data_IF_742629831379
#
_entry.id   IF_742629831379
#
_cell.length_a   1.000
_cell.length_b   1.000
_cell.length_c   1.000
_cell.angle_alpha   90.00
_cell.angle_beta   90.00
_cell.angle_gamma   90.00
#
_symmetry.space_group_name_H-M   'P 1'
#
loop_
_entity.id
_entity.type
_entity.pdbx_description
1 polymer ?
#
# COMPACT_ATOMS: atom_id res chain seq x y z
N UNK A 1 26.32 15.28 -8.83
CA UNK A 1 24.87 16.05 -8.21
C UNK A 1 24.20 16.60 -8.64
N UNK A 2 23.09 16.07 -9.06
CA UNK A 2 21.93 16.78 -9.60
C UNK A 2 20.54 17.02 -8.90
N UNK A 3 20.33 18.39 -9.22
CA UNK A 3 19.33 18.89 -8.51
C UNK A 3 17.98 18.22 -8.44
N UNK A 4 17.67 18.56 -7.15
CA UNK A 4 16.23 17.14 -6.89
C UNK A 4 15.29 18.43 -8.17
N UNK A 5 14.53 17.60 -8.58
CA UNK A 5 13.13 17.21 -9.47
C UNK A 5 12.30 17.33 -8.90
N UNK A 6 11.06 17.87 -9.13
CA UNK A 6 9.96 17.50 -8.61
C UNK A 6 9.14 15.92 -9.03
N UNK A 7 8.67 14.97 -8.18
CA UNK A 7 8.90 13.69 -8.42
C UNK A 7 7.85 13.31 -9.63
N UNK A 8 7.82 13.24 -10.87
CA UNK A 8 7.17 12.82 -11.71
C UNK A 8 5.78 11.97 -11.57
N UNK A 9 5.99 11.55 -10.84
CA UNK A 9 4.61 9.83 -10.32
C UNK A 9 3.71 10.60 -9.47
N UNK A 10 4.32 11.35 -8.29
CA UNK A 10 2.99 12.04 -7.47
C UNK A 10 2.99 13.57 -7.58
N UNK A 11 3.59 14.29 -8.92
CA UNK A 11 3.96 15.53 -9.09
C UNK A 11 3.99 16.76 -7.63
N UNK A 12 4.98 16.27 -6.78
CA UNK A 12 5.32 16.87 -5.66
C UNK A 12 4.17 16.59 -4.29
N UNK A 13 2.98 15.69 -4.66
CA UNK A 13 2.05 15.29 -3.66
C UNK A 13 2.09 14.59 -2.39
N UNK A 14 3.75 13.94 -2.78
CA UNK A 14 4.02 12.86 -1.61
C UNK A 14 3.52 11.52 -1.66
N UNK A 15 2.02 11.39 -2.26
CA UNK A 15 1.14 10.03 -2.22
C UNK A 15 0.32 10.42 -2.74
N UNK A 16 -0.72 9.98 -2.34
CA UNK A 16 -2.45 9.94 -2.71
C UNK A 16 -3.14 9.54 -1.11
N UNK A 17 -4.40 9.97 -1.03
CA UNK A 17 -5.32 9.84 -0.35
C UNK A 17 -6.70 9.30 -0.60
N UNK A 18 -7.04 7.59 0.82
CA UNK A 18 -8.41 6.99 0.28
C UNK A 18 -8.57 7.31 1.50
N UNK A 19 -9.49 7.99 1.30
CA UNK A 19 -10.23 8.66 2.86
C UNK A 19 -9.12 9.17 3.62
N UNK A 20 -9.04 9.03 5.09
CA UNK A 20 -8.22 9.34 5.86
C UNK A 20 -7.19 8.73 6.03
N UNK A 21 -6.93 7.91 5.00
CA UNK A 21 -5.39 7.29 5.11
C UNK A 21 -4.55 7.62 3.73
N UNK A 22 -2.98 7.98 4.21
CA UNK A 22 -2.51 8.36 3.24
C UNK A 22 -1.79 7.45 2.58
N UNK A 23 -1.04 7.31 1.61
CA UNK A 23 -0.78 6.61 0.80
C UNK A 23 0.95 7.33 0.01
N UNK A 24 1.71 7.02 0.31
CA UNK A 24 2.81 7.66 0.51
C UNK A 24 3.38 6.79 -1.18
N UNK A 25 3.95 8.16 -2.56
CA UNK A 25 4.45 7.46 -3.24
C UNK A 25 5.00 6.56 -3.27
N UNK A 26 5.32 5.30 -4.23
CA UNK A 26 6.31 4.71 -4.22
C UNK A 26 7.17 4.81 -5.02
N UNK A 27 7.09 5.63 -5.73
CA UNK A 27 8.47 6.03 -6.67
C UNK A 27 9.09 7.00 -5.90
N UNK A 28 9.02 8.16 -5.20
CA UNK A 28 9.62 8.45 -4.36
C UNK A 28 10.09 8.59 -2.91
N UNK A 29 9.22 7.70 -2.33
CA UNK A 29 9.23 6.83 -1.26
C UNK A 29 8.52 8.32 0.18
N UNK A 30 7.45 9.30 -0.89
CA UNK A 30 6.98 10.04 0.48
C UNK A 30 7.73 11.38 0.22
N UNK A 31 8.98 11.57 -0.43
CA UNK A 31 9.35 12.80 -0.57
C UNK A 31 9.02 14.21 -1.56
N UNK A 32 8.20 13.77 -2.58
CA UNK A 32 7.83 14.34 -3.42
C UNK A 32 8.87 15.32 -4.77
N UNK A 33 10.27 14.74 -4.61
CA UNK A 33 10.68 14.73 -5.06
C UNK A 33 11.96 13.58 -5.61
N UNK A 34 12.74 13.59 -6.46
CA UNK A 34 13.94 12.87 -6.73
C UNK A 34 15.31 13.25 -7.20
N UNK A 35 16.25 13.16 -7.10
CA UNK A 35 17.51 13.51 -7.39
C UNK A 35 18.57 12.87 -6.13
N UNK A 36 19.72 13.17 -6.03
CA UNK A 36 20.70 13.21 -5.76
C UNK A 36 20.88 11.38 -4.77
N UNK A 37 20.75 11.68 -3.77
CA UNK A 37 20.71 9.95 -2.70
C UNK A 37 19.39 9.32 -3.18
N UNK A 38 18.47 10.05 -3.66
CA UNK A 38 16.72 9.46 -4.11
C UNK A 38 16.39 9.49 -5.43
N UNK A 39 17.54 8.65 -6.27
CA UNK A 39 17.27 8.53 -7.59
C UNK A 39 16.77 7.12 -7.22
N UNK A 40 16.02 6.77 -8.21
CA UNK A 40 15.22 5.57 -7.73
C UNK A 40 16.45 4.14 -8.45
N UNK A 41 17.43 4.39 -9.15
CA UNK A 41 18.70 3.84 -9.36
C UNK A 41 19.21 3.25 -8.36
N UNK A 42 19.77 4.55 -7.44
CA UNK A 42 20.36 4.34 -6.18
C UNK A 42 19.77 3.37 -5.09
N UNK A 43 18.35 3.06 -5.06
CA UNK A 43 17.85 2.25 -4.36
C UNK A 43 18.35 0.69 -4.24
N UNK A 44 19.35 0.45 -5.10
CA UNK A 44 20.11 -0.86 -4.88
C UNK A 44 19.53 -2.50 -5.80
N UNK A 45 19.84 -2.50 -6.56
CA UNK A 45 19.07 -3.94 -7.22
C UNK A 45 18.45 -5.08 -6.68
N UNK A 46 19.11 -4.82 -5.36
CA UNK A 46 17.93 -6.05 -4.47
C UNK A 46 16.61 -6.07 -4.43
N UNK A 47 15.92 -7.25 -4.87
CA UNK A 47 14.01 -6.68 -4.69
C UNK A 47 14.17 -6.50 -3.31
N UNK A 48 13.09 -5.67 -3.05
CA UNK A 48 12.55 -5.49 -2.02
C UNK A 48 12.05 -6.92 -1.25
N UNK A 49 12.29 -7.14 -0.28
CA UNK A 49 11.58 -8.64 0.73
C UNK A 49 10.11 -8.42 0.35
N UNK A 50 9.70 -9.75 -0.01
CA UNK A 50 8.42 -9.64 -0.09
C UNK A 50 7.58 -9.54 0.98
N UNK A 51 6.64 -8.11 0.57
CA UNK A 51 6.27 -7.53 1.54
C UNK A 51 4.82 -9.03 2.23
N UNK A 52 4.99 -8.68 3.69
CA UNK A 52 4.12 -9.40 3.99
C UNK A 52 2.33 -9.60 3.51
N UNK A 53 1.80 -10.62 4.02
CA UNK A 53 0.16 -10.60 3.55
C UNK A 53 -0.11 -9.19 4.18
N UNK A 54 -1.26 -8.85 3.74
CA UNK A 54 -2.22 -7.35 4.48
C UNK A 54 -2.33 -7.38 5.36
N UNK A 55 -2.88 -8.91 6.02
CA UNK A 55 -3.80 -9.14 7.11
C UNK A 55 -2.26 -9.02 8.26
N UNK A 56 -1.13 -8.98 8.08
CA UNK A 56 -0.09 -9.58 8.52
C UNK A 56 0.79 -7.78 8.69
N UNK A 57 0.61 -6.98 7.72
CA UNK A 57 1.25 -5.73 7.50
C UNK A 57 1.04 -4.86 8.88
N UNK A 58 2.51 -4.33 9.44
CA UNK A 58 2.59 -3.71 10.81
C UNK A 58 1.76 -2.45 10.66
N UNK A 59 1.39 -2.12 10.01
CA UNK A 59 -0.15 -0.95 9.85
C UNK A 59 -0.93 -1.37 10.72
N UNK A 60 -1.43 -2.34 11.01
CA UNK A 60 -2.82 -3.12 12.19
C UNK A 60 -1.75 -2.86 13.58
N UNK A 61 -0.74 -2.33 13.98
CA UNK A 61 -0.10 -1.55 14.78
C UNK A 61 -0.09 -0.73 15.37
N UNK A 62 -1.22 0.45 14.20
CA UNK A 62 -1.24 2.07 14.45
C UNK A 62 -2.77 1.78 14.66
N UNK A 63 -3.14 2.66 15.90
CA UNK A 63 -4.32 2.93 16.62
C UNK A 63 -5.10 4.33 15.81
N UNK A 64 -4.64 4.76 14.81
CA UNK A 64 -6.07 4.97 13.99
C UNK A 64 -5.83 4.50 12.87
N UNK A 65 -5.35 3.59 12.26
CA UNK A 65 -5.59 2.11 11.07
C UNK A 65 -6.28 1.19 11.76
N UNK A 66 -6.52 1.20 13.05
CA UNK A 66 -6.82 0.20 13.54
C UNK A 66 -8.56 0.65 13.91
N UNK A 67 -8.40 1.57 14.30
CA UNK A 67 -9.91 2.58 14.16
C UNK A 67 -10.53 2.89 13.42
N UNK A 68 -10.10 2.93 12.29
CA UNK A 68 -10.47 3.30 10.89
C UNK A 68 -11.02 2.13 10.07
N UNK A 69 -10.40 0.71 9.97
CA UNK A 69 -10.32 -0.65 9.31
C UNK A 69 -11.01 -1.59 10.44
N UNK A 70 -11.77 -1.85 10.80
CA UNK A 70 -12.59 -2.88 11.45
C UNK A 70 -11.70 -3.96 11.77
N UNK A 71 -11.64 -4.72 10.70
CA UNK A 71 -11.32 -6.14 9.93
C UNK A 71 -10.42 -6.18 8.90
N UNK A 72 -9.00 -6.47 9.69
CA UNK A 72 -7.69 -6.82 8.66
C UNK A 72 -8.07 -7.42 7.40
N UNK A 73 -9.29 -8.79 7.37
CA UNK A 73 -9.44 -8.90 5.79
C UNK A 73 -10.06 -8.40 5.02
N UNK A 74 -11.52 -8.05 5.63
CA UNK A 74 -11.95 -7.29 5.00
C UNK A 74 -12.15 -5.37 4.62
N UNK A 75 -11.30 -4.99 5.25
CA UNK A 75 -10.87 -3.71 5.74
C UNK A 75 -12.20 -2.86 5.78
N UNK A 76 -13.31 -3.29 6.41
CA UNK A 76 -14.71 -3.07 6.82
C UNK A 76 -15.49 -3.35 5.61
N UNK A 77 -15.51 -4.04 4.26
CA UNK A 77 -16.45 -4.38 3.40
C UNK A 77 -17.28 -4.98 3.90
N UNK A 78 -17.44 -6.24 4.97
CA UNK A 78 -17.56 -7.53 5.26
C UNK A 78 -17.82 -8.25 4.24
N UNK A 79 -17.11 -8.05 2.93
CA UNK A 79 -17.09 -9.30 2.00
C UNK A 79 -15.53 -9.66 2.06
N UNK A 80 -15.16 -10.74 1.08
CA UNK A 80 -13.69 -10.81 0.78
C UNK A 80 -13.70 -11.24 -1.03
N UNK A 81 -12.87 -10.78 -1.94
CA UNK A 81 -12.62 -11.36 -3.29
C UNK A 81 -11.66 -12.07 -2.96
N UNK A 82 -11.88 -13.64 -3.91
CA UNK A 82 -10.81 -14.14 -4.16
C UNK A 82 -11.13 -14.80 -5.43
N UNK A 83 -9.69 -14.81 -6.03
CA UNK A 83 -9.90 -15.41 -7.30
C UNK A 83 -8.98 -16.22 -7.25
N UNK A 84 -10.09 -17.23 -7.78
CA UNK A 84 -9.94 -18.94 -8.29
C UNK A 84 -9.31 -18.82 -9.53
N UNK A 85 -7.46 -19.01 -9.31
CA UNK A 85 -6.91 -19.45 -9.86
C UNK A 85 -7.11 -20.50 -11.37
N UNK A 86 -7.57 -21.43 -11.32
CA UNK A 86 -8.38 -22.59 -11.86
C UNK A 86 -9.06 -22.50 -12.97
N UNK A 87 -10.14 -21.27 -12.34
CA UNK A 87 -11.34 -21.69 -13.29
C UNK A 87 -11.23 -19.89 -13.90
N UNK A 88 -9.51 -19.11 -12.88
CA UNK A 88 -10.23 -17.69 -13.61
C UNK A 88 -10.97 -16.80 -13.39
N UNK A 89 -11.64 -17.19 -12.05
CA UNK A 89 -13.12 -16.43 -11.67
C UNK A 89 -12.69 -15.79 -10.59
N UNK A 90 -13.11 -14.34 -10.83
CA UNK A 90 -13.15 -13.88 -9.17
C UNK A 90 -14.70 -14.32 -8.33
N UNK A 91 -15.28 -14.57 -7.37
CA UNK A 91 -15.77 -15.05 -6.00
C UNK A 91 -15.38 -14.12 -5.41
N UNK A 92 -17.16 -13.51 -5.12
CA UNK A 92 -16.82 -12.58 -3.49
C UNK A 92 -17.85 -13.48 -2.43
N UNK A 93 -17.54 -13.64 -1.28
CA UNK A 93 -17.40 -14.38 -0.68
C UNK A 93 -18.01 -13.50 0.74
N UNK A 94 -18.73 -13.69 2.09
CA UNK A 94 -18.60 -12.87 3.40
C UNK A 94 -17.03 -13.33 3.88
N UNK A 95 -16.96 -12.31 4.94
CA UNK A 95 -15.61 -11.77 5.13
C UNK A 95 -15.80 -13.36 5.94
N UNK A 96 -15.02 -13.98 6.72
CA UNK A 96 -15.10 -15.18 7.73
C UNK A 96 -14.91 -14.76 9.15
N UNK A 97 -13.87 -13.47 9.13
CA UNK A 97 -13.34 -13.30 10.40
C UNK A 97 -14.39 -12.02 10.53
N UNK A 98 -15.58 -11.66 9.94
CA UNK A 98 -16.92 -10.52 10.54
C UNK A 98 -18.17 -11.77 10.98
N UNK A 99 -18.36 -13.16 10.44
CA UNK A 99 -19.22 -13.54 10.96
C UNK A 99 -18.76 -14.70 12.17
N UNK A 100 -17.74 -14.48 12.72
CA UNK A 100 -17.59 -15.52 13.80
C UNK A 100 -17.72 -14.84 15.26
#
# INVERSE_FOLDING_TARGET
>A
MTDPITCPECEGRKGQHLGELFLRCRFCGGLGWVGDHNEPAERGERPPPEPPPAWEHKVWRDPVVVAALPCRYCLGARTVSHIDEKSRRMTTAACPACVA
#
